data_IF_987091480583
#
_entry.id   IF_987091480583
#
_cell.length_a   1.000
_cell.length_b   1.000
_cell.length_c   1.000
_cell.angle_alpha   90.00
_cell.angle_beta   90.00
_cell.angle_gamma   90.00
#
_symmetry.space_group_name_H-M   'P 1'
#
loop_
_entity.id
_entity.type
_entity.pdbx_description
1 polymer ?
#
# COMPACT_ATOMS: atom_id res chain seq x y z
N UNK A 1 1.17 -25.14 3.43
CA UNK A 1 0.49 -23.22 2.67
C UNK A 1 -0.67 -22.75 4.02
N UNK A 2 -0.24 -21.17 4.58
CA UNK A 2 -1.02 -20.52 5.04
C UNK A 2 -1.94 -20.01 5.29
N UNK A 3 -2.59 -20.10 3.80
CA UNK A 3 -3.18 -18.90 3.59
C UNK A 3 -4.44 -19.21 2.50
N UNK A 4 -5.17 -18.42 2.15
CA UNK A 4 -6.37 -19.06 1.51
C UNK A 4 -5.99 -18.60 -0.41
N UNK A 5 -6.08 -20.23 -0.94
CA UNK A 5 -6.11 -19.24 -2.62
C UNK A 5 -7.17 -19.76 -3.07
N UNK A 6 -7.60 -18.23 -3.96
CA UNK A 6 -9.07 -18.37 -3.80
C UNK A 6 -9.01 -18.34 -5.84
N UNK A 7 -10.04 -19.09 -6.24
CA UNK A 7 -10.01 -19.69 -7.80
C UNK A 7 -11.03 -18.64 -8.25
N UNK A 8 -10.46 -17.80 -9.33
CA UNK A 8 -11.30 -16.55 -10.31
C UNK A 8 -11.84 -17.00 -11.50
N UNK A 9 -12.61 -18.56 -11.50
CA UNK A 9 -13.01 -18.85 -13.08
C UNK A 9 -13.81 -17.72 -13.57
N UNK A 10 -14.82 -16.63 -13.34
CA UNK A 10 -15.21 -16.40 -14.23
C UNK A 10 -14.47 -14.85 -14.68
N UNK A 11 -13.73 -14.79 -14.04
CA UNK A 11 -12.77 -13.50 -14.40
C UNK A 11 -13.41 -12.58 -13.60
N UNK A 12 -14.08 -12.15 -12.87
CA UNK A 12 -14.86 -11.63 -11.96
C UNK A 12 -14.52 -10.38 -10.82
N UNK A 13 -13.41 -11.25 -10.58
CA UNK A 13 -12.45 -10.64 -9.54
C UNK A 13 -11.72 -9.60 -10.30
N UNK A 14 -10.97 -10.52 -10.68
CA UNK A 14 -9.83 -9.59 -11.81
C UNK A 14 -10.70 -8.24 -12.62
N UNK A 15 -11.34 -8.37 -12.92
CA UNK A 15 -12.38 -7.58 -13.75
C UNK A 15 -12.92 -6.44 -12.84
N UNK A 16 -13.14 -6.83 -11.46
CA UNK A 16 -13.67 -5.90 -10.61
C UNK A 16 -12.92 -5.20 -10.11
N UNK A 17 -11.65 -5.26 -10.04
CA UNK A 17 -10.15 -5.23 -9.28
C UNK A 17 -9.55 -4.08 -10.54
N UNK A 18 -10.10 -4.07 -11.87
CA UNK A 18 -9.45 -3.31 -12.77
C UNK A 18 -8.04 -3.90 -13.29
N UNK A 19 -7.59 -5.34 -12.82
CA UNK A 19 -6.37 -5.73 -13.04
C UNK A 19 -6.52 -6.90 -14.49
N UNK A 20 -7.65 -6.92 -15.43
CA UNK A 20 -7.31 -7.92 -16.44
C UNK A 20 -6.52 -7.13 -17.34
N UNK A 21 -5.70 -8.40 -17.47
CA UNK A 21 -4.89 -8.43 -18.88
C UNK A 21 -5.43 -7.97 -20.16
N UNK A 22 -5.13 -7.05 -20.93
CA UNK A 22 -5.98 -6.77 -22.44
C UNK A 22 -6.13 -8.16 -22.83
N UNK A 23 -5.01 -8.79 -23.39
CA UNK A 23 -5.58 -9.70 -24.37
C UNK A 23 -5.24 -11.59 -23.91
N UNK A 24 -4.60 -11.54 -22.76
CA UNK A 24 -4.47 -13.15 -22.20
C UNK A 24 -4.92 -13.69 -21.34
N UNK A 25 -6.19 -12.96 -20.81
CA UNK A 25 -7.25 -13.13 -19.99
C UNK A 25 -7.03 -14.06 -18.79
N UNK A 26 -5.37 -13.47 -18.17
CA UNK A 26 -5.00 -13.52 -16.89
C UNK A 26 -4.99 -12.23 -16.03
N UNK A 27 -4.79 -12.09 -15.29
CA UNK A 27 -4.70 -10.59 -13.98
C UNK A 27 -2.82 -10.02 -14.39
N UNK A 28 -3.77 -9.06 -14.44
CA UNK A 28 -1.37 -8.56 -13.94
C UNK A 28 -0.83 -8.45 -12.79
N UNK A 29 -0.26 -8.28 -12.25
CA UNK A 29 0.52 -8.83 -10.81
C UNK A 29 -0.29 -7.62 -9.94
N UNK A 30 -1.14 -7.52 -9.85
CA UNK A 30 -1.83 -6.83 -8.56
C UNK A 30 -1.88 -7.43 -7.26
N UNK A 31 -1.63 -6.19 -6.29
CA UNK A 31 -1.80 -6.25 -4.75
C UNK A 31 -2.53 -5.33 -4.10
N UNK A 32 -3.25 -5.54 -3.28
CA UNK A 32 -4.27 -4.78 -2.67
C UNK A 32 -3.87 -4.73 -1.10
N UNK A 33 -3.80 -3.74 -0.58
CA UNK A 33 -3.96 -3.76 1.41
C UNK A 33 -5.46 -3.31 1.39
N UNK A 34 -6.24 -4.08 1.72
CA UNK A 34 -7.90 -3.45 2.56
C UNK A 34 -7.62 -3.26 3.75
N UNK A 35 -8.05 -2.51 4.24
CA UNK A 35 -8.13 -2.18 6.03
C UNK A 35 -9.38 -3.27 6.51
N UNK A 36 -9.86 -2.78 7.72
CA UNK A 36 -11.00 -3.26 8.29
C UNK A 36 -12.54 -3.29 7.70
N UNK A 37 -12.28 -2.15 7.05
CA UNK A 37 -13.45 -1.14 7.11
C UNK A 37 -14.32 -2.03 5.35
N UNK A 38 -12.92 -2.25 4.97
CA UNK A 38 -12.97 -3.46 3.51
C UNK A 38 -12.84 -1.76 2.67
N UNK A 39 -12.25 -0.92 2.96
CA UNK A 39 -11.70 -0.29 1.91
C UNK A 39 -10.39 -0.45 0.94
N UNK A 40 -10.09 -0.12 0.31
CA UNK A 40 -9.04 -0.51 -0.37
C UNK A 40 -8.14 0.86 -0.20
N UNK A 41 -6.69 0.55 0.36
CA UNK A 41 -6.10 1.62 1.13
C UNK A 41 -4.51 1.73 0.14
N UNK A 42 -4.02 0.99 -0.20
CA UNK A 42 -3.15 0.83 -1.41
C UNK A 42 -3.28 -0.29 -1.99
N UNK A 43 -2.37 0.29 -3.88
CA UNK A 43 -2.82 -0.67 -4.65
C UNK A 43 -1.17 -0.85 -5.44
N UNK A 44 -0.78 -1.79 -5.86
CA UNK A 44 0.75 -2.18 -6.49
C UNK A 44 -0.15 -3.16 -8.38
N UNK A 45 0.06 -2.30 -9.37
CA UNK A 45 -0.03 -3.07 -10.36
C UNK A 45 1.18 -3.37 -10.94
N UNK A 46 1.54 -4.32 -11.47
CA UNK A 46 2.90 -4.43 -12.24
C UNK A 46 2.60 -5.74 -13.50
N UNK A 47 3.04 -5.67 -14.76
CA UNK A 47 3.13 -6.19 -15.09
C UNK A 47 3.68 -7.01 -15.63
N UNK A 48 3.38 -8.26 -16.50
CA UNK A 48 3.72 -9.42 -16.02
C UNK A 48 5.05 -10.27 -15.86
N UNK A 49 5.97 -9.66 -16.71
CA UNK A 49 7.54 -9.37 -16.39
C UNK A 49 8.22 -8.98 -14.96
N UNK A 50 7.10 -8.21 -14.06
CA UNK A 50 8.03 -7.28 -13.10
C UNK A 50 7.11 -7.51 -11.82
N UNK A 51 8.14 -8.33 -11.43
CA UNK A 51 7.98 -9.08 -9.91
C UNK A 51 7.90 -7.44 -8.79
N UNK A 52 6.98 -8.32 -7.93
CA UNK A 52 6.35 -7.26 -6.24
C UNK A 52 7.29 -7.23 -5.20
N UNK A 53 7.18 -6.29 -4.55
CA UNK A 53 8.18 -6.03 -3.27
C UNK A 53 7.48 -6.23 -2.24
N UNK A 54 7.74 -7.51 -1.55
CA UNK A 54 6.86 -8.34 -0.65
C UNK A 54 7.35 -6.72 1.03
N UNK A 55 8.99 -6.46 1.01
CA UNK A 55 9.07 -5.60 2.16
C UNK A 55 8.32 -4.39 1.94
N UNK A 56 7.69 -3.69 0.72
CA UNK A 56 6.80 -2.63 0.76
C UNK A 56 5.77 -3.27 0.39
N UNK A 57 5.40 -4.12 0.37
CA UNK A 57 3.67 -4.57 1.33
C UNK A 57 3.72 -4.64 2.82
N UNK A 58 4.64 -5.04 3.46
CA UNK A 58 4.60 -4.64 4.65
C UNK A 58 4.85 -3.68 5.26
N UNK A 59 5.78 -3.12 4.89
CA UNK A 59 5.90 -1.46 5.27
C UNK A 59 4.62 -0.77 4.90
N UNK A 60 4.05 -0.98 3.96
CA UNK A 60 2.48 -0.56 4.43
C UNK A 60 1.46 -0.30 4.77
N UNK A 61 1.32 -2.24 5.38
CA UNK A 61 0.78 -2.39 6.36
C UNK A 61 1.20 -1.56 7.52
N UNK A 62 2.10 -1.44 7.87
CA UNK A 62 2.65 -0.85 9.31
C UNK A 62 2.48 0.51 9.28
N UNK A 63 2.55 0.75 7.97
CA UNK A 63 2.42 2.52 7.63
C UNK A 63 0.32 2.51 8.24
N UNK A 64 -0.32 1.82 7.35
CA UNK A 64 -1.42 2.49 7.46
C UNK A 64 -2.16 2.00 9.07
N UNK A 65 -1.38 1.03 10.09
CA UNK A 65 -1.39 0.41 11.26
C UNK A 65 -1.42 1.54 12.43
N UNK A 66 -0.17 2.18 11.79
CA UNK A 66 0.57 3.37 12.97
C UNK A 66 -0.64 4.69 12.63
N UNK A 67 -0.92 4.81 11.39
CA UNK A 67 -1.89 6.03 11.05
C UNK A 67 -3.05 5.93 11.74
N UNK A 68 -4.10 4.62 11.57
CA UNK A 68 -4.96 4.27 12.48
C UNK A 68 -5.15 4.78 14.08
N UNK A 69 -3.72 4.07 14.71
CA UNK A 69 -3.30 4.26 15.78
C UNK A 69 -3.21 5.64 16.34
N UNK A 70 -2.00 6.50 15.90
CA UNK A 70 -1.40 8.07 16.50
C UNK A 70 -2.44 8.86 15.67
N UNK A 71 -3.25 8.41 14.14
CA UNK A 71 -3.49 10.05 13.34
C UNK A 71 -2.21 10.58 12.57
N UNK A 72 -1.50 10.24 12.52
CA UNK A 72 -0.13 11.31 11.90
C UNK A 72 -0.05 10.42 10.49
N UNK A 73 0.42 11.49 9.97
CA UNK A 73 0.78 10.85 8.33
C UNK A 73 2.15 10.06 8.42
N UNK A 74 2.55 9.19 7.43
CA UNK A 74 3.82 8.72 6.86
C UNK A 74 4.33 9.43 6.12
N UNK A 75 5.53 9.90 5.85
CA UNK A 75 6.22 10.72 5.04
C UNK A 75 6.73 9.95 3.86
N UNK A 76 7.63 10.24 3.42
CA UNK A 76 7.97 9.63 2.08
C UNK A 76 9.23 8.63 2.79
N UNK A 77 9.25 7.17 2.10
CA UNK A 77 10.58 6.68 2.73
C UNK A 77 10.35 5.74 4.71
N UNK A 78 8.94 6.37 5.25
CA UNK A 78 8.52 6.02 6.25
C UNK A 78 8.56 4.26 6.08
N UNK A 79 9.33 4.21 7.36
CA UNK A 79 9.34 2.72 8.11
C UNK A 79 8.98 2.30 9.72
N UNK A 80 8.56 1.16 9.88
CA UNK A 80 8.06 1.05 11.49
C UNK A 80 9.61 1.52 12.45
N UNK A 81 8.92 2.58 13.09
CA UNK A 81 10.04 2.79 14.51
C UNK A 81 10.12 4.47 14.04
N UNK A 82 10.07 4.85 12.62
CA UNK A 82 10.34 6.31 12.58
C UNK A 82 9.12 7.39 12.18
N UNK A 83 9.38 8.53 12.78
CA UNK A 83 8.71 9.79 13.37
C UNK A 83 7.25 9.74 12.32
N UNK A 84 6.07 9.79 13.10
CA UNK A 84 4.94 10.49 12.07
C UNK A 84 5.21 11.43 11.47
N UNK A 85 4.40 12.78 10.93
CA UNK A 85 3.85 13.94 10.71
C UNK A 85 2.73 14.00 11.02
N UNK A 86 2.18 15.38 11.67
CA UNK A 86 1.29 15.38 12.25
C UNK A 86 0.22 16.13 10.65
N UNK A 87 -0.84 16.55 10.23
CA UNK A 87 -1.41 16.37 8.97
C UNK A 87 -1.89 17.52 9.25
N UNK A 88 -1.55 18.99 9.39
CA UNK A 88 -1.65 20.05 9.38
C UNK A 88 -0.01 21.17 8.39
N UNK A 89 -0.49 22.40 8.43
CA UNK A 89 0.76 23.13 7.42
C UNK A 89 1.57 23.35 8.84
N UNK A 90 1.34 23.24 10.24
CA UNK A 90 2.34 23.79 11.26
C UNK A 90 2.55 22.55 11.73
N UNK A 91 2.76 21.12 11.63
CA UNK A 91 2.94 19.89 11.69
C UNK A 91 3.65 19.61 10.25
N UNK A 92 3.54 20.01 9.28
CA UNK A 92 4.42 19.77 8.08
C UNK A 92 5.64 20.59 8.03
N UNK A 93 5.45 22.01 8.77
CA UNK A 93 6.73 23.09 8.66
C UNK A 93 7.63 22.49 10.03
N UNK A 94 7.28 22.23 10.73
CA UNK A 94 7.88 21.43 12.31
C UNK A 94 8.94 19.72 11.61
N UNK A 95 8.29 19.22 11.03
CA UNK A 95 8.77 18.45 10.25
C UNK A 95 9.96 18.66 9.65
N UNK A 96 9.48 18.75 8.71
CA UNK A 96 10.35 19.59 7.39
C UNK A 96 11.74 20.42 7.94
N UNK A 97 11.40 21.27 8.89
CA UNK A 97 12.79 22.03 9.91
C UNK A 97 13.68 21.10 11.00
N UNK A 98 12.92 19.63 11.35
CA UNK A 98 13.53 18.80 12.09
C UNK A 98 14.35 17.92 11.00
N UNK A 99 13.64 17.95 10.04
CA UNK A 99 14.27 16.91 8.46
C UNK A 99 15.23 17.19 7.83
N UNK A 100 15.31 18.48 7.65
CA UNK A 100 16.18 18.96 6.47
C UNK A 100 17.27 18.42 5.61
N UNK A 101 18.26 17.46 6.61
CA UNK A 101 18.87 16.71 6.40
C UNK A 101 18.82 15.20 5.76
N UNK A 102 18.03 15.08 5.83
CA UNK A 102 17.69 13.26 5.71
C UNK A 102 16.75 13.48 4.51
N UNK A 103 16.51 14.69 4.25
CA UNK A 103 15.57 14.62 2.66
C UNK A 103 16.54 14.73 1.38
#
# INVERSE_FOLDING_TARGET
MKYAMVADVKREIQKAYGIEHPDEGVALRGSFLIDANGIVRHQVVNDLPLGRNIDEMLRMVDALQFHEEHGDVCPAQWEKGKEGMNASPDGVAKYLAENISNL
#
